data_IF_819189044636
#
_entry.id   IF_819189044636
#
_cell.length_a   1.000
_cell.length_b   1.000
_cell.length_c   1.000
_cell.angle_alpha   90.00
_cell.angle_beta   90.00
_cell.angle_gamma   90.00
#
_symmetry.space_group_name_H-M   'P 1'
#
loop_
_entity.id
_entity.type
_entity.pdbx_description
1 polymer ?
#
# COMPACT_ATOMS: atom_id res chain seq x y z
N UNK A 1 3.60 7.90 -4.56
CA UNK A 1 3.71 7.42 -6.34
C UNK A 1 4.12 5.99 -6.12
N UNK A 2 3.38 5.34 -6.56
CA UNK A 2 3.64 4.18 -6.90
C UNK A 2 4.54 2.87 -7.81
N UNK A 3 4.44 2.21 -7.04
CA UNK A 3 6.12 1.70 -7.26
C UNK A 3 6.19 0.64 -8.29
N UNK A 4 7.44 0.30 -9.15
CA UNK A 4 7.89 -0.90 -9.50
C UNK A 4 7.73 -2.22 -8.97
N UNK A 5 7.09 -3.09 -8.63
CA UNK A 5 7.16 -4.60 -8.76
C UNK A 5 7.16 -5.71 -9.59
N UNK A 6 8.14 -6.22 -9.05
CA UNK A 6 8.50 -8.19 -9.53
C UNK A 6 7.20 -8.95 -9.37
N UNK A 7 6.22 -9.17 -10.63
CA UNK A 7 5.31 -10.49 -10.33
C UNK A 7 6.56 -11.70 -10.13
N UNK A 8 6.37 -12.57 -9.59
CA UNK A 8 7.05 -13.75 -9.35
C UNK A 8 6.49 -15.06 -10.12
N UNK A 9 7.06 -15.55 -10.51
CA UNK A 9 6.16 -17.21 -10.80
C UNK A 9 5.42 -17.75 -9.84
N UNK A 10 5.94 -17.83 -8.74
CA UNK A 10 5.27 -18.18 -7.25
C UNK A 10 3.86 -17.65 -6.80
N UNK A 11 3.63 -17.03 -8.06
CA UNK A 11 2.21 -16.42 -7.89
C UNK A 11 1.55 -16.90 -8.71
N UNK A 12 1.56 -17.70 -9.76
CA UNK A 12 0.82 -18.08 -10.82
C UNK A 12 0.75 -19.65 -9.81
N UNK A 13 1.53 -19.91 -9.30
CA UNK A 13 1.29 -21.03 -8.63
C UNK A 13 1.02 -21.33 -7.03
N UNK A 14 0.12 -20.00 -6.76
CA UNK A 14 -0.37 -20.47 -5.66
C UNK A 14 -2.23 -20.68 -5.38
N UNK A 15 -1.81 -21.95 -5.05
CA UNK A 15 -3.28 -22.39 -5.37
C UNK A 15 -4.38 -22.06 -4.53
N UNK A 16 -4.15 -21.20 -3.20
CA UNK A 16 -5.12 -20.57 -2.60
C UNK A 16 -5.57 -18.93 -3.38
N UNK A 17 -4.51 -18.78 -3.82
CA UNK A 17 -5.01 -17.29 -4.80
C UNK A 17 -5.41 -17.15 -6.15
N UNK A 18 -4.94 -18.80 -6.34
CA UNK A 18 -5.84 -19.43 -8.38
C UNK A 18 -7.39 -19.36 -7.92
N UNK A 19 -7.96 -19.34 -7.10
CA UNK A 19 -9.37 -19.70 -6.48
C UNK A 19 -9.99 -18.79 -6.20
N UNK A 20 -9.02 -17.17 -6.05
CA UNK A 20 -9.93 -16.04 -6.24
C UNK A 20 -10.22 -15.50 -7.61
N UNK A 21 -10.79 -14.86 -7.53
CA UNK A 21 -11.23 -14.25 -9.24
C UNK A 21 -10.29 -13.06 -9.72
N UNK A 22 -10.12 -13.32 -11.37
CA UNK A 22 -9.21 -12.87 -11.98
C UNK A 22 -8.89 -11.10 -11.88
N UNK A 23 -9.53 -10.43 -11.00
CA UNK A 23 -9.88 -8.99 -10.53
C UNK A 23 -9.28 -9.28 -9.16
N UNK A 24 -9.69 -10.07 -8.50
CA UNK A 24 -8.69 -10.20 -7.15
C UNK A 24 -7.69 -10.65 -7.41
N UNK A 25 -7.02 -11.39 -7.90
CA UNK A 25 -5.57 -11.63 -8.31
C UNK A 25 -4.99 -10.56 -8.96
N UNK A 26 -5.81 -9.65 -9.35
CA UNK A 26 -5.30 -8.17 -9.87
C UNK A 26 -5.12 -6.76 -9.02
N UNK A 27 -5.66 -6.92 -8.07
CA UNK A 27 -5.80 -6.12 -7.09
C UNK A 27 -5.27 -6.35 -5.98
N UNK A 28 -4.53 -7.73 -5.46
CA UNK A 28 -3.36 -8.03 -5.23
C UNK A 28 -1.97 -7.90 -5.88
N UNK A 29 -1.63 -7.76 -6.85
CA UNK A 29 -0.93 -7.11 -7.49
C UNK A 29 -0.74 -5.96 -7.40
N UNK A 30 -1.82 -5.06 -7.98
CA UNK A 30 -1.96 -3.66 -7.76
C UNK A 30 -1.66 -3.09 -6.40
N UNK A 31 -1.85 -3.86 -5.43
CA UNK A 31 -1.71 -3.21 -3.79
C UNK A 31 0.06 -3.45 -3.73
N UNK A 32 1.03 -4.79 -4.27
CA UNK A 32 1.85 -4.43 -4.00
C UNK A 32 2.50 -2.78 -4.57
N UNK A 33 2.00 -2.25 -5.50
CA UNK A 33 2.44 -1.42 -6.32
C UNK A 33 1.89 0.14 -5.25
N UNK A 34 0.86 0.29 -4.51
CA UNK A 34 0.71 0.75 -3.64
C UNK A 34 1.08 1.05 -2.41
N UNK A 35 1.86 -0.07 -1.80
CA UNK A 35 2.28 -0.59 -0.73
C UNK A 35 3.64 0.24 -0.56
N UNK A 36 4.17 0.86 0.80
CA UNK A 36 4.87 0.98 0.91
C UNK A 36 5.88 -0.20 1.43
N UNK A 37 7.02 0.25 1.98
CA UNK A 37 8.33 -0.60 1.75
C UNK A 37 8.22 -2.23 2.79
N UNK A 38 7.28 -1.40 3.59
CA UNK A 38 6.61 -2.59 4.68
C UNK A 38 5.37 -3.80 4.60
N UNK A 39 5.11 -3.21 3.43
CA UNK A 39 3.80 -3.95 2.31
C UNK A 39 2.63 -3.36 2.84
N UNK A 40 2.64 -1.72 3.28
CA UNK A 40 1.46 -0.96 3.91
C UNK A 40 0.96 0.10 3.41
N UNK A 41 -0.45 -0.20 3.33
CA UNK A 41 -1.08 0.85 2.93
C UNK A 41 -2.05 1.43 3.23
N UNK A 42 -3.27 2.44 2.72
CA UNK A 42 -3.86 3.33 3.68
C UNK A 42 -5.46 2.83 3.43
N UNK A 43 -6.18 2.29 4.34
CA UNK A 43 -7.33 1.63 3.92
C UNK A 43 -8.78 2.32 3.28
N UNK A 44 -8.48 2.74 2.24
CA UNK A 44 -9.21 3.54 1.63
C UNK A 44 -9.47 3.20 0.50
N UNK A 45 -10.59 2.22 0.07
CA UNK A 45 -10.98 1.49 -1.20
C UNK A 45 -11.36 2.41 -2.36
N UNK A 46 -12.32 3.50 -2.02
CA UNK A 46 -12.61 4.56 -3.08
C UNK A 46 -11.33 4.85 -3.70
N UNK A 47 -10.33 5.50 -3.22
CA UNK A 47 -9.03 6.08 -3.73
C UNK A 47 -8.50 4.93 -4.16
N UNK A 48 -8.15 3.21 -3.44
CA UNK A 48 -7.37 2.23 -4.42
C UNK A 48 -7.95 1.92 -5.69
N UNK A 49 -9.48 2.18 -5.58
CA UNK A 49 -10.72 1.73 -6.93
C UNK A 49 -9.80 3.04 -8.11
N UNK A 50 -9.97 3.97 -7.79
CA UNK A 50 -9.24 5.31 -8.54
C UNK A 50 -7.81 4.93 -9.13
N UNK A 51 -6.86 4.82 -8.31
CA UNK A 51 -6.11 4.37 -8.76
C UNK A 51 -5.44 3.05 -9.37
N UNK A 52 -6.18 2.22 -9.56
CA UNK A 52 -6.10 0.53 -10.07
C UNK A 52 -6.60 0.45 -11.03
N UNK A 53 -8.29 0.50 -10.76
CA UNK A 53 -9.21 0.34 -11.56
C UNK A 53 -10.23 1.01 -12.02
N UNK A 54 -9.79 2.58 -12.49
CA UNK A 54 -11.11 3.69 -12.70
C UNK A 54 -11.83 3.66 -13.27
N UNK A 55 -12.09 2.78 -14.18
CA UNK A 55 -12.72 2.38 -15.30
C UNK A 55 -13.63 1.35 -15.55
N UNK A 56 -13.17 0.60 -14.29
CA UNK A 56 -14.14 -0.99 -14.66
C UNK A 56 -15.19 -0.85 -13.16
N UNK A 57 -16.17 -1.83 -13.32
CA UNK A 57 -17.31 -2.09 -12.54
C UNK A 57 -16.95 -2.86 -11.02
N UNK A 58 -15.30 -3.03 -11.37
CA UNK A 58 -14.56 -4.07 -10.20
C UNK A 58 -15.21 -3.31 -8.66
N UNK A 59 -15.63 -4.28 -8.03
CA UNK A 59 -16.14 -3.83 -6.49
C UNK A 59 -15.05 -4.00 -5.37
N UNK A 60 -13.79 -2.92 -5.24
CA UNK A 60 -12.74 -2.96 -4.91
C UNK A 60 -12.80 -3.70 -3.55
N UNK A 61 -13.77 -3.05 -2.48
CA UNK A 61 -14.41 -3.65 -1.29
C UNK A 61 -14.66 -5.14 -1.32
N UNK A 62 -15.20 -5.62 -2.00
CA UNK A 62 -15.81 -6.83 -2.64
C UNK A 62 -14.25 -7.65 -2.38
N UNK A 63 -13.06 -7.30 -3.24
CA UNK A 63 -11.76 -7.90 -3.73
C UNK A 63 -10.90 -7.76 -2.08
N UNK A 64 -10.82 -6.71 -1.66
CA UNK A 64 -10.09 -6.50 -0.62
C UNK A 64 -10.93 -7.47 0.54
N UNK A 65 -12.01 -7.64 0.74
CA UNK A 65 -12.95 -8.66 1.79
C UNK A 65 -12.38 -10.20 1.01
N UNK A 66 -12.61 -10.40 0.09
CA UNK A 66 -11.53 -11.90 -0.75
C UNK A 66 -10.44 -12.14 -0.01
N UNK A 67 -9.67 -11.51 -0.65
CA UNK A 67 -8.20 -11.04 0.07
C UNK A 67 -7.68 -11.28 1.63
N UNK A 68 -7.99 -10.82 2.11
CA UNK A 68 -8.59 -11.00 3.43
C UNK A 68 -9.05 -12.10 3.99
N UNK A 69 -10.13 -12.78 3.84
CA UNK A 69 -10.37 -14.29 4.21
C UNK A 69 -9.70 -14.84 3.79
N UNK A 70 -8.42 -15.27 2.51
CA UNK A 70 -8.07 -15.67 1.79
C UNK A 70 -6.71 -15.61 2.02
N UNK A 71 -6.73 -14.79 3.65
CA UNK A 71 -4.96 -14.22 4.06
C UNK A 71 -3.94 -14.00 3.68
N UNK A 72 -3.69 -12.84 2.40
CA UNK A 72 -3.06 -12.10 1.94
C UNK A 72 -2.62 -11.32 2.30
N UNK A 73 -3.97 -10.43 2.81
CA UNK A 73 -3.95 -8.95 3.49
C UNK A 73 -4.55 -9.01 4.77
N UNK A 74 -4.32 -8.23 5.83
CA UNK A 74 -4.73 -7.78 7.12
C UNK A 74 -5.15 -6.53 7.24
N UNK A 75 -6.35 -5.92 7.46
CA UNK A 75 -6.89 -4.89 8.23
C UNK A 75 -7.31 -4.36 9.17
N UNK A 76 -6.72 -3.55 9.74
CA UNK A 76 -6.58 -2.72 11.11
C UNK A 76 -6.93 -1.74 11.09
N UNK A 77 -7.06 -1.10 12.69
CA UNK A 77 -7.50 0.35 12.70
C UNK A 77 -6.08 0.54 14.15
N UNK A 78 -5.08 1.42 13.87
CA UNK A 78 -4.30 1.90 14.63
C UNK A 78 -3.76 3.21 15.09
N UNK A 79 -3.32 3.90 16.14
CA UNK A 79 -3.12 4.84 16.04
C UNK A 79 -4.09 6.35 15.03
N UNK A 80 -5.09 6.00 14.84
CA UNK A 80 -6.27 6.82 13.89
C UNK A 80 -5.94 6.60 12.68
N UNK A 81 -5.35 5.52 12.07
CA UNK A 81 -5.31 5.01 11.02
C UNK A 81 -5.43 3.80 10.34
N UNK A 82 -6.58 3.82 9.46
CA UNK A 82 -7.36 2.62 8.43
C UNK A 82 -6.06 2.29 7.80
N UNK A 83 -5.39 0.88 8.22
CA UNK A 83 -4.14 -0.02 7.33
C UNK A 83 -4.83 -0.91 6.50
N UNK A 84 -4.24 -1.41 5.20
CA UNK A 84 -4.30 -2.58 4.78
C UNK A 84 -2.81 -3.15 4.76
N UNK A 85 -2.46 -3.82 5.31
CA UNK A 85 -0.77 -4.69 5.46
C UNK A 85 -0.89 -5.99 4.27
N UNK A 86 -0.26 -5.97 3.38
CA UNK A 86 0.16 -7.20 2.45
C UNK A 86 0.76 -8.16 3.36
N UNK A 87 0.50 -9.24 3.41
CA UNK A 87 1.03 -10.25 4.38
C UNK A 87 2.28 -10.85 3.57
N UNK A 88 3.29 -11.30 4.60
CA UNK A 88 4.42 -11.88 3.64
C UNK A 88 5.05 -10.77 2.77
N UNK A 89 4.64 -9.42 2.62
CA UNK A 89 5.55 -8.72 1.62
C UNK A 89 6.73 -8.79 1.25
N UNK A 90 7.82 -8.07 2.54
CA UNK A 90 8.86 -8.47 2.41
C UNK A 90 9.75 -9.57 2.19
N UNK A 91 8.85 -10.42 2.44
CA UNK A 91 9.69 -11.93 1.63
C UNK A 91 9.56 -12.39 0.18
N UNK A 92 8.38 -11.50 -0.18
CA UNK A 92 8.00 -11.73 -1.84
C UNK A 92 8.09 -10.44 -2.23
N UNK A 93 8.61 -9.07 -1.67
CA UNK A 93 8.78 -8.13 -2.20
C UNK A 93 10.77 -7.84 -1.84
N UNK A 94 11.14 -6.80 -2.92
CA UNK A 94 12.45 -6.56 -2.38
C UNK A 94 12.24 -4.97 -2.68
N UNK A 95 11.80 -4.01 -1.83
CA UNK A 95 12.12 -3.26 -1.80
C UNK A 95 13.30 -2.16 -2.46
N UNK A 96 13.69 -1.29 -3.08
CA UNK A 96 14.90 -0.82 -3.38
C UNK A 96 15.60 -0.32 -2.44
N UNK A 97 16.89 -0.54 -2.46
CA UNK A 97 17.82 -0.35 -0.82
C UNK A 97 17.33 1.38 -0.23
N UNK A 98 16.88 2.56 -1.52
CA UNK A 98 17.33 3.69 -1.13
C UNK A 98 15.48 4.32 -1.11
N UNK A 99 14.60 3.02 -0.92
CA UNK A 99 13.31 3.28 -0.88
C UNK A 99 13.19 4.12 0.61
N UNK A 100 11.76 4.87 0.06
CA UNK A 100 11.63 5.56 1.61
C UNK A 100 11.45 4.51 2.86
N UNK A 101 11.26 4.93 4.40
CA UNK A 101 10.83 3.97 5.23
C UNK A 101 9.20 4.38 5.02
N UNK A 102 8.46 3.27 5.56
CA UNK A 102 6.97 3.75 5.84
C UNK A 102 6.50 4.60 6.32
N UNK A 103 5.66 4.96 6.59
CA UNK A 103 4.37 6.40 7.00
C UNK A 103 3.30 5.49 7.85
N UNK A 104 3.29 4.20 7.72
CA UNK A 104 2.10 3.64 8.39
C UNK A 104 2.21 2.19 8.88
N UNK A 105 1.66 3.23 10.40
CA UNK A 105 2.55 1.47 11.36
C UNK A 105 1.80 0.59 11.44
N UNK A 106 2.51 -0.99 12.17
CA UNK A 106 1.54 -1.69 12.21
C UNK A 106 0.89 -1.69 12.78
N UNK A 107 0.01 -3.02 13.06
CA UNK A 107 -0.82 -3.45 13.71
C UNK A 107 -0.43 -3.15 15.67
N UNK A 108 0.34 -2.80 16.03
CA UNK A 108 0.84 -2.43 17.65
C UNK A 108 1.21 -0.92 17.59
N UNK A 109 0.69 -0.14 16.27
CA UNK A 109 1.23 0.94 16.22
C UNK A 109 2.53 1.52 16.04
N UNK A 110 3.48 0.49 15.92
CA UNK A 110 4.53 1.11 15.65
C UNK A 110 5.08 1.06 14.02
N UNK A 111 5.93 2.26 13.38
CA UNK A 111 6.59 2.19 12.37
C UNK A 111 8.35 1.96 12.40
N UNK A 112 8.20 0.80 11.22
CA UNK A 112 9.93 0.12 11.06
C UNK A 112 10.90 1.20 10.68
N UNK A 113 11.88 1.81 11.24
CA UNK A 113 12.88 2.78 10.64
C UNK A 113 13.76 2.08 10.80
N UNK A 114 14.52 2.23 9.05
CA UNK A 114 15.60 1.24 9.07
C UNK A 114 16.48 2.32 8.86
N UNK A 115 18.21 1.81 9.61
CA UNK A 115 19.35 2.41 9.22
C UNK A 115 19.66 2.04 8.20
N UNK A 116 20.78 4.03 7.60
CA UNK A 116 20.96 4.15 6.48
C UNK A 116 22.03 4.76 6.07
N UNK A 117 22.98 4.00 5.50
CA UNK A 117 24.54 4.43 4.65
C UNK A 117 24.14 6.19 4.53
N UNK A 118 25.21 6.53 4.26
CA UNK A 118 25.76 7.95 3.38
C UNK A 118 25.05 8.22 2.56
N UNK A 119 24.85 7.09 2.03
CA UNK A 119 24.66 7.11 0.48
C UNK A 119 22.93 6.73 -0.03
N UNK A 120 22.58 6.60 1.80
CA UNK A 120 21.03 6.62 1.35
C UNK A 120 20.22 5.24 1.63
N UNK A 121 21.19 4.39 1.35
CA UNK A 121 20.75 2.78 1.48
C UNK A 121 20.69 2.26 2.64
N UNK A 122 19.72 1.29 2.73
CA UNK A 122 19.42 0.52 3.74
C UNK A 122 20.79 -0.45 4.35
N UNK A 123 21.08 -0.55 5.75
CA UNK A 123 22.15 -1.36 5.88
C UNK A 123 21.38 -2.83 6.54
N UNK A 124 20.00 -3.21 6.56
CA UNK A 124 19.63 -4.20 6.92
C UNK A 124 19.38 -3.80 8.60
N UNK A 125 19.68 -3.31 9.27
CA UNK A 125 19.53 -3.16 10.50
C UNK A 125 18.43 -2.07 10.78
N UNK A 126 17.17 -2.18 11.90
CA UNK A 126 16.05 -1.45 11.87
C UNK A 126 15.51 -1.38 13.02
N UNK A 127 15.04 -0.84 13.22
CA UNK A 127 14.38 -0.16 14.47
C UNK A 127 12.91 0.18 14.65
N UNK A 128 12.05 -0.25 15.65
CA UNK A 128 10.86 0.08 15.82
C UNK A 128 10.69 1.36 16.82
N UNK A 129 9.97 1.97 16.28
CA UNK A 129 9.47 3.39 16.81
C UNK A 129 7.30 3.27 17.39
N UNK A 130 7.07 3.58 18.14
CA UNK A 130 5.91 3.66 18.79
C UNK A 130 5.53 5.25 18.36
N UNK A 131 4.24 4.70 17.63
CA UNK A 131 3.44 6.28 17.13
C UNK A 131 3.08 7.06 18.01
N UNK A 132 3.23 8.42 18.53
CA UNK A 132 2.43 9.13 19.59
C UNK A 132 0.84 9.46 18.87
N UNK A 133 -0.04 9.46 19.45
CA UNK A 133 -1.22 9.61 18.81
C UNK A 133 -1.72 11.22 18.47
N UNK A 134 -1.18 11.41 19.24
CA UNK A 134 -0.91 13.28 20.08
C UNK A 134 -0.09 14.08 19.75
N UNK A 135 0.97 13.88 18.97
CA UNK A 135 1.88 14.26 18.02
C UNK A 135 2.02 13.80 17.21
N UNK A 136 1.99 13.01 16.08
CA UNK A 136 1.94 12.49 14.60
C UNK A 136 0.55 12.98 14.04
N UNK A 137 -0.38 13.45 14.34
CA UNK A 137 -0.86 14.17 13.85
C UNK A 137 -0.59 15.24 13.35
N UNK A 138 0.65 15.07 12.94
CA UNK A 138 1.97 16.25 11.63
C UNK A 138 0.76 15.74 10.50
N UNK A 139 0.71 16.74 10.09
CA UNK A 139 -0.92 17.30 8.94
C UNK A 139 -0.08 16.59 7.98
N UNK A 140 -1.48 15.58 7.56
CA UNK A 140 -1.59 14.62 6.41
C UNK A 140 -0.52 15.47 5.21
N UNK A 141 0.24 14.91 4.57
CA UNK A 141 1.59 15.92 3.22
C UNK A 141 0.47 16.52 2.99
N UNK A 142 0.26 17.79 2.83
CA UNK A 142 0.18 18.64 1.62
C UNK A 142 0.67 19.06 0.58
N UNK A 143 0.88 17.95 0.37
CA UNK A 143 1.22 17.35 -0.94
C UNK A 143 1.33 15.86 -1.84
N UNK A 144 0.29 15.83 -1.89
CA UNK A 144 -0.06 15.48 -3.36
C UNK A 144 -0.50 16.57 -3.94
N UNK A 145 0.32 17.19 -4.82
CA UNK A 145 0.24 17.94 -5.89
C UNK A 145 -0.01 17.34 -6.65
N UNK A 146 -0.99 16.31 -7.20
CA UNK A 146 -0.57 15.35 -8.11
C UNK A 146 -2.37 15.26 -9.07
N UNK A 147 -3.06 16.57 -8.41
CA UNK A 147 -3.83 17.65 -9.26
C UNK A 147 -2.53 17.93 -10.06
N UNK A 148 -2.12 17.45 -10.95
CA UNK A 148 -1.83 17.93 -12.34
C UNK A 148 -3.58 18.84 -12.71
N UNK A 149 -2.50 20.47 -12.32
CA UNK A 149 -3.37 21.58 -12.93
C UNK A 149 -4.49 21.09 -13.54
N UNK A 150 -5.72 20.69 -12.96
CA UNK A 150 -7.04 21.19 -14.27
C UNK A 150 -7.64 22.18 -13.62
N UNK A 151 -6.78 23.13 -14.26
CA UNK A 151 -6.89 24.56 -14.88
C UNK A 151 -7.24 24.58 -15.93
N UNK A 152 -7.72 23.20 -16.95
CA UNK A 152 -8.25 22.98 -17.95
C UNK A 152 -9.09 22.32 -17.37
N UNK A 153 -10.53 22.50 -17.04
CA UNK A 153 -11.79 21.86 -16.98
C UNK A 153 -11.99 21.19 -18.04
N UNK A 154 -12.04 19.97 -18.32
CA UNK A 154 -12.95 19.87 -20.07
C UNK A 154 -14.57 19.18 -20.02
N UNK A 155 -15.06 20.42 -18.46
CA UNK A 155 -16.41 20.10 -18.56
C UNK A 155 -16.82 21.08 -19.85
N UNK A 156 -17.19 20.46 -20.87
CA UNK A 156 -18.18 21.19 -22.04
C UNK A 156 -19.45 21.83 -21.55
N UNK A 157 -19.53 22.84 -21.23
CA UNK A 157 -20.63 23.78 -20.21
C UNK A 157 -22.21 23.04 -21.38
N UNK A 158 -23.11 22.25 -20.58
CA UNK A 158 -23.70 22.32 -21.05
C UNK A 158 -24.95 21.46 -19.67
#
# INVERSE_FOLDING_TARGET
MARARNIKPGFFKNEMLAELAAFDRLLFIGLWCLADREGRIEDRPKRIKMELFPCDDYQVEQGLTALEKAGFIERFAVAGWAVIEVLNFTKHQNPHGTEKDGALPDRHGELTVHERKKNGYVTGSKRKVHVNPLVDKVNPPMENALIHRFTDSPIPDS
#
